data_IF_697863681364
#
_entry.id   IF_697863681364
#
_cell.length_a   1.000
_cell.length_b   1.000
_cell.length_c   1.000
_cell.angle_alpha   90.00
_cell.angle_beta   90.00
_cell.angle_gamma   90.00
#
_symmetry.space_group_name_H-M   'P 1'
#
loop_
_entity.id
_entity.type
_entity.pdbx_description
1 polymer ?
#
# COMPACT_ATOMS: atom_id res chain seq x y z
N UNK A 1 7.99 -32.49 12.77
CA UNK A 1 7.64 -32.35 12.04
C UNK A 1 6.45 -32.01 11.95
N UNK A 2 5.73 -30.08 11.60
CA UNK A 2 4.32 -30.48 11.52
C UNK A 2 3.05 -30.09 10.40
N UNK A 3 3.22 -31.36 9.65
CA UNK A 3 2.71 -31.81 8.53
C UNK A 3 1.11 -31.24 8.26
N UNK A 4 0.76 -30.32 7.08
CA UNK A 4 -0.55 -29.80 7.65
C UNK A 4 -0.97 -28.63 8.55
N UNK A 5 -0.47 -28.39 8.96
CA UNK A 5 -0.29 -26.78 9.73
C UNK A 5 0.59 -25.65 9.13
N UNK A 6 -0.38 -24.91 8.47
CA UNK A 6 -0.27 -23.63 7.42
C UNK A 6 0.89 -22.68 8.44
N UNK A 7 2.41 -22.26 8.13
CA UNK A 7 3.22 -21.37 8.72
C UNK A 7 2.55 -19.85 8.43
N UNK A 8 2.31 -19.86 6.82
CA UNK A 8 2.31 -18.85 6.54
C UNK A 8 1.10 -18.87 5.08
N UNK A 9 -0.07 -18.16 5.28
CA UNK A 9 -0.93 -17.87 4.44
C UNK A 9 -0.67 -16.89 3.55
N UNK A 10 -1.06 -17.08 2.00
CA UNK A 10 -0.98 -16.23 1.26
C UNK A 10 -1.95 -16.19 -0.05
N UNK A 11 -2.64 -15.27 0.16
CA UNK A 11 -3.69 -14.78 -1.12
C UNK A 11 -4.02 -14.31 -1.98
N UNK A 12 -3.72 -14.71 -3.18
CA UNK A 12 -3.47 -13.79 -4.89
C UNK A 12 -5.08 -14.07 -5.21
N UNK A 13 -4.58 -12.42 -5.76
CA UNK A 13 -6.21 -12.29 -7.20
C UNK A 13 -5.39 -12.48 -8.43
N UNK A 14 -5.73 -13.03 -9.38
CA UNK A 14 -5.25 -13.12 -10.89
C UNK A 14 -6.26 -11.85 -12.07
N UNK A 15 -5.46 -11.22 -12.27
CA UNK A 15 -6.29 -9.99 -12.63
C UNK A 15 -5.58 -9.56 -13.96
N UNK A 16 -6.27 -8.75 -14.64
CA UNK A 16 -5.70 -8.49 -15.67
C UNK A 16 -4.47 -7.33 -15.80
N UNK A 17 -4.47 -6.35 -14.86
CA UNK A 17 -3.60 -5.62 -14.77
C UNK A 17 -3.61 -5.25 -13.10
N UNK A 18 -2.65 -4.36 -12.45
CA UNK A 18 -2.41 -4.22 -11.25
C UNK A 18 -3.17 -3.38 -10.16
N UNK A 19 -3.61 -4.06 -9.54
CA UNK A 19 -4.84 -3.38 -8.66
C UNK A 19 -4.72 -2.43 -8.10
N UNK A 20 -5.66 -1.70 -7.95
CA UNK A 20 -5.62 -0.28 -7.00
C UNK A 20 -6.70 -0.08 -5.86
N UNK A 21 -7.45 -0.87 -5.53
CA UNK A 21 -8.59 -1.02 -4.70
C UNK A 21 -8.75 -2.48 -4.54
N UNK A 22 -8.90 -2.61 -2.92
CA UNK A 22 -9.54 -4.11 -2.37
C UNK A 22 -10.67 -4.56 -3.21
N UNK A 23 -11.51 -3.32 -3.48
CA UNK A 23 -13.19 -3.68 -3.86
C UNK A 23 -12.85 -4.12 -4.92
N UNK A 24 -11.41 -3.91 -6.04
CA UNK A 24 -12.09 -4.91 -7.13
C UNK A 24 -11.29 -5.94 -7.36
N UNK A 25 -10.78 -6.82 -5.70
CA UNK A 25 -10.38 -8.03 -5.98
C UNK A 25 -11.64 -8.74 -5.40
N UNK A 26 -12.11 -8.23 -3.87
CA UNK A 26 -13.60 -8.73 -3.38
C UNK A 26 -14.76 -8.71 -4.17
N UNK A 27 -14.73 -8.06 -5.20
CA UNK A 27 -15.88 -8.27 -6.50
C UNK A 27 -15.37 -9.08 -7.55
N UNK A 28 -15.16 -10.32 -6.84
CA UNK A 28 -15.22 -11.05 -7.81
C UNK A 28 -16.38 -11.46 -8.90
N UNK A 29 -16.41 -11.74 -10.21
CA UNK A 29 -17.05 -12.72 -10.87
C UNK A 29 -16.71 -13.52 -10.10
N UNK A 30 -18.15 -14.92 -10.02
CA UNK A 30 -18.13 -16.28 -10.05
C UNK A 30 -16.89 -16.77 -10.79
N UNK A 31 -15.39 -17.06 -10.46
CA UNK A 31 -14.22 -17.21 -10.90
C UNK A 31 -14.61 -19.06 -10.64
N UNK A 32 -15.33 -19.86 -10.98
CA UNK A 32 -15.98 -21.15 -10.30
C UNK A 32 -14.99 -22.04 -11.57
N UNK A 33 -13.55 -22.16 -10.71
CA UNK A 33 -12.84 -23.30 -10.90
C UNK A 33 -13.14 -24.54 -10.21
N UNK A 34 -14.65 -25.01 -10.37
CA UNK A 34 -15.33 -26.31 -9.92
C UNK A 34 -15.35 -26.65 -12.04
N UNK A 35 -13.94 -27.43 -11.67
CA UNK A 35 -13.60 -28.62 -13.12
C UNK A 35 -15.56 -29.37 -13.10
N UNK A 36 -15.80 -28.98 -14.46
CA UNK A 36 -17.13 -29.94 -14.73
C UNK A 36 -16.84 -31.20 -14.40
N UNK A 37 -17.42 -31.63 -13.73
CA UNK A 37 -17.18 -33.07 -14.30
C UNK A 37 -18.11 -33.54 -15.70
N UNK A 38 -17.80 -34.06 -16.44
CA UNK A 38 -18.07 -34.51 -17.62
C UNK A 38 -19.69 -33.58 -18.03
N UNK A 39 -19.79 -33.21 -19.16
CA UNK A 39 -20.55 -33.36 -20.50
C UNK A 39 -19.72 -32.59 -21.02
N UNK A 40 -19.41 -33.11 -22.52
CA UNK A 40 -19.51 -32.57 -23.37
C UNK A 40 -19.83 -31.76 -24.63
N UNK A 41 -19.06 -30.75 -24.58
CA UNK A 41 -19.85 -29.55 -25.26
C UNK A 41 -18.43 -29.17 -25.62
N UNK A 42 -18.35 -28.53 -26.96
CA UNK A 42 -16.82 -28.28 -28.02
C UNK A 42 -16.97 -26.79 -27.60
N UNK A 43 -17.92 -25.87 -26.92
CA UNK A 43 -17.57 -24.41 -26.80
C UNK A 43 -16.97 -24.07 -25.58
N UNK A 44 -16.63 -24.57 -24.51
CA UNK A 44 -16.24 -24.13 -23.12
C UNK A 44 -15.01 -24.15 -22.80
N UNK A 45 -14.19 -24.49 -24.18
CA UNK A 45 -12.84 -24.96 -24.04
C UNK A 45 -11.97 -23.53 -24.73
N UNK A 46 -12.92 -22.59 -25.24
CA UNK A 46 -12.67 -21.06 -26.16
C UNK A 46 -12.81 -20.20 -24.97
N UNK A 47 -14.05 -20.42 -24.10
CA UNK A 47 -14.27 -19.28 -23.32
C UNK A 47 -13.45 -19.61 -22.04
N UNK A 48 -12.72 -20.31 -21.81
CA UNK A 48 -11.62 -20.38 -20.33
C UNK A 48 -10.69 -20.08 -20.78
N UNK A 49 -9.99 -20.62 -22.28
CA UNK A 49 -8.64 -19.92 -22.69
C UNK A 49 -8.91 -18.50 -23.20
N UNK A 50 -9.54 -17.83 -23.82
CA UNK A 50 -10.24 -16.74 -23.95
C UNK A 50 -10.12 -16.01 -22.72
N UNK A 51 -10.46 -16.17 -21.35
CA UNK A 51 -10.39 -15.68 -19.95
C UNK A 51 -9.17 -16.18 -19.17
N UNK A 52 -8.24 -17.04 -19.41
CA UNK A 52 -6.69 -17.21 -18.96
C UNK A 52 -5.91 -15.88 -19.37
N UNK A 53 -6.17 -15.92 -21.07
CA UNK A 53 -5.51 -14.92 -21.45
C UNK A 53 -5.19 -13.26 -21.42
N UNK A 54 -6.56 -13.14 -20.34
CA UNK A 54 -6.58 -11.73 -19.81
C UNK A 54 -6.01 -11.66 -18.46
N UNK A 55 -5.49 -12.63 -18.21
CA UNK A 55 -4.37 -12.46 -16.85
C UNK A 55 -3.48 -12.26 -16.76
N UNK A 56 -2.91 -10.96 -16.62
CA UNK A 56 -1.41 -10.35 -16.56
C UNK A 56 -0.65 -10.62 -15.63
N UNK A 57 -1.55 -10.19 -14.09
CA UNK A 57 -1.17 -9.63 -12.85
C UNK A 57 -1.60 -10.87 -11.82
N UNK A 58 -0.92 -10.83 -11.03
CA UNK A 58 -0.86 -11.38 -9.67
C UNK A 58 -0.57 -10.83 -8.05
N UNK A 59 -1.84 -10.52 -8.06
CA UNK A 59 -1.66 -9.20 -6.86
C UNK A 59 -1.67 -10.14 -5.34
N UNK A 60 -1.01 -9.96 -4.81
CA UNK A 60 -1.18 -10.32 -3.04
C UNK A 60 -1.05 -9.75 -2.40
N UNK A 61 -2.73 -9.99 -2.06
CA UNK A 61 -3.93 -8.68 -0.68
C UNK A 61 -4.05 -9.38 0.56
N UNK A 62 -3.53 -10.07 0.88
CA UNK A 62 -3.38 -10.45 2.25
C UNK A 62 -2.09 -12.05 2.20
N UNK A 63 -1.21 -11.84 3.38
CA UNK A 63 -0.02 -12.17 3.78
C UNK A 63 -0.10 -12.18 5.67
N UNK A 64 -0.53 -13.39 5.81
CA UNK A 64 -0.69 -14.03 7.18
C UNK A 64 -0.23 -14.94 7.81
N UNK A 65 1.18 -14.71 8.77
CA UNK A 65 1.57 -15.34 9.89
C UNK A 65 0.77 -16.27 10.77
N UNK A 66 1.04 -17.65 10.30
CA UNK A 66 -0.05 -18.29 11.60
C UNK A 66 0.60 -18.47 12.64
N UNK A 67 1.80 -18.35 12.98
CA UNK A 67 2.57 -19.38 14.25
C UNK A 67 2.99 -17.73 14.58
N UNK A 68 2.61 -17.03 15.71
CA UNK A 68 3.09 -15.89 16.88
C UNK A 68 4.48 -16.40 16.86
N UNK A 69 4.83 -17.68 17.64
CA UNK A 69 6.33 -17.90 17.59
C UNK A 69 7.43 -17.57 16.62
N UNK A 70 6.91 -17.39 15.31
CA UNK A 70 8.03 -17.30 14.41
C UNK A 70 8.09 -15.97 13.74
N UNK A 71 7.59 -15.04 14.31
CA UNK A 71 7.78 -13.58 14.31
C UNK A 71 9.09 -12.97 14.16
N UNK A 72 9.44 -12.85 13.08
CA UNK A 72 11.03 -12.01 12.96
C UNK A 72 12.07 -13.44 12.17
N UNK A 73 11.16 -14.73 12.12
CA UNK A 73 12.10 -15.51 11.11
C UNK A 73 12.02 -15.28 9.54
N UNK A 74 12.64 -15.05 8.60
CA UNK A 74 13.02 -14.81 7.54
C UNK A 74 12.26 -15.73 6.29
N UNK A 75 11.06 -16.13 6.86
CA UNK A 75 10.15 -17.09 5.92
C UNK A 75 9.48 -16.32 4.74
N UNK A 76 9.31 -15.06 4.20
CA UNK A 76 8.95 -14.20 3.68
C UNK A 76 9.66 -14.38 1.96
N UNK A 77 10.83 -14.16 2.53
CA UNK A 77 11.72 -14.23 1.00
C UNK A 77 11.74 -15.16 0.40
N UNK A 78 11.34 -16.17 0.96
CA UNK A 78 10.85 -17.78 0.20
C UNK A 78 9.51 -17.86 -0.26
N UNK A 79 9.00 -17.30 0.48
CA UNK A 79 7.42 -17.69 0.16
C UNK A 79 6.82 -16.65 -0.86
N UNK A 80 7.00 -15.61 -1.27
CA UNK A 80 7.24 -14.74 -2.85
C UNK A 80 7.27 -15.54 -3.60
N UNK A 81 9.16 -15.79 -3.40
CA UNK A 81 9.48 -16.27 -5.01
C UNK A 81 9.20 -17.96 -5.30
N UNK A 82 8.51 -18.50 -4.19
CA UNK A 82 7.98 -19.82 -4.50
C UNK A 82 6.31 -19.90 -5.05
N UNK A 83 6.04 -18.56 -4.61
CA UNK A 83 4.07 -18.64 -5.33
C UNK A 83 4.17 -18.07 -6.46
N UNK A 84 5.51 -16.89 -6.54
CA UNK A 84 6.15 -16.64 -8.37
C UNK A 84 5.61 -17.55 -9.12
N UNK A 85 7.00 -18.54 -8.43
CA UNK A 85 7.42 -20.01 -9.66
C UNK A 85 5.68 -20.72 -9.88
N UNK A 86 5.65 -20.96 -8.87
CA UNK A 86 4.27 -21.57 -9.15
C UNK A 86 3.21 -21.41 -10.40
N UNK A 87 3.23 -20.19 -10.09
CA UNK A 87 1.89 -19.01 -10.91
C UNK A 87 2.69 -19.57 -11.84
N UNK A 88 3.44 -18.97 -12.25
CA UNK A 88 4.42 -18.77 -13.76
C UNK A 88 4.87 -20.10 -14.45
N UNK A 89 4.33 -21.42 -13.94
CA UNK A 89 4.16 -22.57 -14.22
C UNK A 89 2.94 -22.95 -14.77
N UNK A 90 1.87 -22.56 -14.18
CA UNK A 90 0.51 -22.54 -14.41
C UNK A 90 -0.19 -21.33 -15.12
N UNK A 91 0.33 -20.41 -15.21
CA UNK A 91 -0.59 -18.88 -15.80
C UNK A 91 1.05 -17.97 -16.32
N UNK A 92 1.32 -19.04 -17.74
CA UNK A 92 2.45 -18.50 -18.64
C UNK A 92 2.58 -17.02 -19.16
N UNK A 93 0.89 -16.44 -19.20
CA UNK A 93 0.95 -14.57 -19.30
C UNK A 93 0.72 -13.82 -18.00
N UNK A 94 1.24 -14.37 -16.77
CA UNK A 94 1.21 -13.37 -15.94
C UNK A 94 2.72 -13.00 -15.78
N UNK A 95 2.64 -11.82 -16.17
CA UNK A 95 3.99 -10.86 -16.16
C UNK A 95 4.03 -10.16 -15.13
N UNK A 96 3.31 -9.70 -14.42
CA UNK A 96 3.30 -8.40 -12.70
C UNK A 96 2.78 -9.37 -12.08
N UNK A 97 3.98 -9.10 -10.99
CA UNK A 97 3.57 -9.10 -9.66
C UNK A 97 3.57 -8.16 -8.77
N UNK A 98 2.70 -8.25 -8.02
CA UNK A 98 2.60 -6.61 -7.09
C UNK A 98 2.11 -7.42 -6.21
N UNK A 99 2.10 -6.89 -4.07
CA UNK A 99 1.30 -6.49 -3.68
C UNK A 99 0.18 -5.55 -3.70
N UNK A 100 -1.20 -5.59 -2.70
CA UNK A 100 -2.17 -4.26 -2.47
C UNK A 100 -1.63 -4.42 -0.99
N UNK A 101 -1.55 -3.67 -0.16
CA UNK A 101 -1.13 -4.15 0.80
C UNK A 101 -1.20 -2.94 1.35
N UNK A 102 -1.98 -2.82 2.91
CA UNK A 102 -2.59 -1.94 4.04
C UNK A 102 -0.76 -0.67 4.62
N UNK A 103 -1.59 -0.13 5.19
CA UNK A 103 -0.29 1.05 5.65
C UNK A 103 -1.15 0.88 6.83
N UNK A 104 -0.45 0.10 8.08
CA UNK A 104 -1.19 0.22 9.40
C UNK A 104 -0.45 0.97 9.89
N UNK A 105 -0.61 2.15 10.86
CA UNK A 105 -0.57 2.66 12.17
C UNK A 105 0.36 4.34 10.95
N UNK A 106 -0.50 4.24 10.17
CA UNK A 106 0.01 5.67 9.18
C UNK A 106 -0.93 6.29 10.15
N UNK A 107 -2.40 6.96 10.33
CA UNK A 107 -3.24 7.76 10.75
C UNK A 107 -2.73 8.00 12.01
N UNK A 108 -2.08 7.01 13.15
CA UNK A 108 -1.34 6.98 14.35
C UNK A 108 -0.60 8.03 14.41
N UNK A 109 0.52 7.61 13.71
CA UNK A 109 1.95 8.35 13.24
C UNK A 109 1.59 9.67 12.41
N UNK A 110 0.32 10.20 12.08
CA UNK A 110 0.16 11.24 10.96
C UNK A 110 -0.65 12.47 12.48
N UNK A 111 -1.04 11.88 13.43
CA UNK A 111 -1.53 12.14 14.73
C UNK A 111 -0.71 12.87 15.52
N UNK A 112 0.26 12.06 15.79
CA UNK A 112 1.72 12.10 16.52
C UNK A 112 2.29 13.34 16.23
N UNK A 113 2.34 13.42 14.75
CA UNK A 113 3.61 14.40 13.93
C UNK A 113 2.65 15.74 14.04
N UNK A 114 1.02 16.08 13.67
CA UNK A 114 0.54 16.85 13.93
C UNK A 114 0.21 17.44 15.19
N UNK A 115 0.07 16.64 16.09
CA UNK A 115 0.24 17.29 18.14
C UNK A 115 1.64 18.13 17.76
N UNK A 116 2.72 17.18 17.70
CA UNK A 116 4.27 17.64 17.59
C UNK A 116 3.97 19.23 17.26
N UNK A 117 4.00 19.22 16.22
CA UNK A 117 3.81 20.84 14.76
C UNK A 117 3.39 21.66 16.08
N UNK A 118 1.49 21.50 16.14
CA UNK A 118 1.24 21.79 16.95
C UNK A 118 1.38 22.80 18.22
N UNK A 119 2.34 21.77 19.05
CA UNK A 119 2.86 22.24 20.63
C UNK A 119 4.02 22.96 19.90
N UNK A 120 4.82 22.78 19.07
CA UNK A 120 6.24 23.54 18.62
C UNK A 120 5.85 24.61 18.20
N UNK A 121 5.27 25.18 17.46
CA UNK A 121 4.83 26.41 17.58
C UNK A 121 4.38 27.67 18.36
N UNK A 122 4.10 26.85 20.08
CA UNK A 122 4.04 27.54 21.10
C UNK A 122 5.49 27.77 21.57
N UNK A 123 6.66 27.04 20.98
CA UNK A 123 7.57 27.42 21.43
C UNK A 123 8.92 28.32 20.40
N UNK A 124 8.65 28.50 19.37
CA UNK A 124 9.24 29.02 18.29
C UNK A 124 10.09 28.04 17.84
N UNK A 125 10.37 27.02 17.86
CA UNK A 125 11.53 26.48 17.47
C UNK A 125 10.73 26.05 15.58
N UNK A 126 11.87 25.82 15.17
CA UNK A 126 11.80 25.39 13.37
C UNK A 126 11.38 24.07 13.19
N UNK A 127 10.84 23.35 13.55
CA UNK A 127 9.95 22.01 12.59
C UNK A 127 10.08 22.22 11.21
N UNK A 128 10.47 21.27 10.63
CA UNK A 128 9.91 20.95 9.20
C UNK A 128 8.24 21.00 9.32
N UNK A 129 8.12 22.02 8.17
CA UNK A 129 6.63 22.21 8.11
C UNK A 129 5.92 20.80 7.64
N UNK A 130 4.71 20.68 8.26
CA UNK A 130 4.10 19.16 8.09
C UNK A 130 3.42 19.21 6.97
N UNK A 131 2.69 20.57 6.61
CA UNK A 131 2.06 21.10 5.64
C UNK A 131 2.92 21.90 4.75
N UNK A 132 2.92 21.56 3.58
CA UNK A 132 3.22 23.05 2.41
C UNK A 132 2.74 24.44 2.84
N UNK A 133 3.21 25.41 2.34
CA UNK A 133 2.71 26.99 2.07
C UNK A 133 0.99 26.54 1.19
N UNK A 134 1.55 25.38 -0.39
CA UNK A 134 0.06 25.57 -1.21
C UNK A 134 -0.75 24.85 -0.51
N UNK A 135 -0.23 23.72 0.27
CA UNK A 135 -1.51 23.31 0.83
C UNK A 135 -1.93 23.74 1.91
N UNK A 136 -1.19 24.51 2.92
CA UNK A 136 -2.10 25.50 3.65
C UNK A 136 -3.26 26.52 3.25
N UNK A 137 -2.52 26.91 2.12
CA UNK A 137 -3.07 28.46 1.12
C UNK A 137 -4.76 27.73 0.67
N UNK A 138 -4.43 26.59 -0.35
CA UNK A 138 -5.14 26.02 -0.32
C UNK A 138 -6.50 25.23 0.62
N UNK A 139 -6.53 25.04 1.61
CA UNK A 139 -7.08 24.47 2.63
C UNK A 139 -7.58 25.68 3.39
N UNK A 140 -6.86 26.70 3.49
CA UNK A 140 -7.74 27.70 4.34
C UNK A 140 -8.50 28.48 3.36
N UNK A 141 -8.23 28.92 2.27
CA UNK A 141 -8.99 29.14 1.20
C UNK A 141 -10.39 28.13 0.96
N UNK A 142 -10.56 27.27 1.17
CA UNK A 142 -11.59 26.26 0.51
C UNK A 142 -12.29 25.92 2.25
N UNK A 143 -11.56 26.53 3.29
CA UNK A 143 -12.42 25.62 4.64
C UNK A 143 -12.92 27.20 4.95
N UNK A 144 -12.48 28.37 4.54
CA UNK A 144 -12.73 29.72 4.79
C UNK A 144 -12.13 30.19 6.55
N UNK A 145 -11.67 29.27 6.68
CA UNK A 145 -10.78 29.27 8.15
C UNK A 145 -9.28 30.20 8.26
N UNK A 146 -8.63 30.67 9.70
CA UNK A 146 -7.38 31.20 10.07
C UNK A 146 -6.46 30.10 9.62
N UNK A 147 -5.03 30.74 9.31
CA UNK A 147 -4.15 29.94 8.41
C UNK A 147 -3.56 29.13 10.05
N UNK A 148 -3.80 29.86 11.01
CA UNK A 148 -3.46 28.84 12.64
C UNK A 148 -4.07 27.98 12.97
N UNK A 149 -5.33 27.93 11.94
CA UNK A 149 -6.42 26.65 12.67
C UNK A 149 -6.48 25.79 11.57
N UNK A 150 -5.67 26.03 10.37
CA UNK A 150 -5.63 25.11 9.31
C UNK A 150 -5.37 23.49 9.72
N UNK A 151 -4.41 23.11 10.06
CA UNK A 151 -3.49 22.15 11.13
C UNK A 151 -4.51 21.31 12.25
N UNK A 152 -5.09 22.20 13.32
CA UNK A 152 -6.27 21.67 14.15
C UNK A 152 -6.92 21.04 13.11
N UNK A 153 -7.91 21.85 12.30
CA UNK A 153 -9.26 21.32 11.20
C UNK A 153 -8.76 20.18 10.82
N UNK A 154 -7.40 20.12 10.06
CA UNK A 154 -6.80 18.60 9.56
C UNK A 154 -7.43 17.50 10.54
N UNK A 155 -6.23 17.56 11.84
CA UNK A 155 -6.81 16.59 13.16
C UNK A 155 -7.99 16.18 12.83
N UNK A 156 -8.81 17.60 13.26
CA UNK A 156 -10.19 17.11 13.42
C UNK A 156 -10.87 16.35 12.14
N UNK A 157 -10.98 16.44 11.34
CA UNK A 157 -11.41 15.73 9.92
C UNK A 157 -10.89 14.51 10.16
N UNK A 158 -9.65 13.96 10.11
CA UNK A 158 -9.26 12.97 10.28
C UNK A 158 -9.39 11.71 11.45
N UNK A 159 -9.72 12.43 12.76
CA UNK A 159 -10.29 11.83 13.74
C UNK A 159 -11.28 11.49 14.10
N UNK A 160 -12.30 12.55 13.16
CA UNK A 160 -13.95 11.99 13.44
C UNK A 160 -14.42 11.30 12.15
N UNK A 161 -13.01 11.17 11.06
CA UNK A 161 -13.50 10.86 9.33
C UNK A 161 -14.87 11.74 8.72
N UNK A 162 -14.92 13.06 9.07
CA UNK A 162 -15.84 13.60 8.14
C UNK A 162 -15.52 14.65 6.96
N UNK A 163 -14.47 14.60 6.65
CA UNK A 163 -13.79 14.24 5.35
C UNK A 163 -14.42 13.57 4.46
N UNK A 164 -15.22 12.24 4.57
CA UNK A 164 -15.32 11.04 3.97
C UNK A 164 -16.84 11.50 3.54
N UNK A 165 -17.62 12.24 4.30
CA UNK A 165 -18.81 12.48 3.89
C UNK A 165 -18.95 13.52 2.85
N UNK A 166 -18.03 14.40 2.78
CA UNK A 166 -18.02 16.00 1.63
C UNK A 166 -17.01 15.35 0.31
N UNK A 167 -17.50 15.49 -1.26
CA UNK A 167 -16.62 15.26 -1.52
C UNK A 167 -15.66 16.41 -2.05
N UNK A 168 -15.87 17.46 -1.73
CA UNK A 168 -15.21 18.41 -1.90
C UNK A 168 -14.16 18.76 -0.63
N UNK A 169 -14.16 18.05 0.38
CA UNK A 169 -13.45 18.42 1.37
C UNK A 169 -12.19 16.70 0.93
N UNK A 170 -12.52 15.97 0.50
CA UNK A 170 -12.02 14.77 0.47
C UNK A 170 -10.98 14.87 -0.51
N UNK A 171 -11.22 15.81 -2.36
CA UNK A 171 -10.48 16.24 -3.08
C UNK A 171 -9.07 17.29 -2.63
N UNK A 172 -9.54 18.42 -1.64
CA UNK A 172 -8.43 19.16 -1.23
C UNK A 172 -7.82 18.51 -0.02
N UNK A 173 -7.97 17.86 0.76
CA UNK A 173 -7.50 16.81 1.80
C UNK A 173 -6.60 15.37 1.01
N UNK A 174 -6.88 15.24 -0.10
CA UNK A 174 -6.11 14.00 -0.46
C UNK A 174 -4.47 14.42 -1.15
N UNK A 175 -4.61 15.59 -1.38
CA UNK A 175 -3.13 15.84 -2.16
C UNK A 175 -2.06 15.78 -1.25
N UNK A 176 -2.51 16.59 0.44
CA UNK A 176 -1.65 16.65 1.78
C UNK A 176 -1.60 15.17 2.43
N UNK A 177 -2.49 14.24 2.81
CA UNK A 177 -2.85 13.29 2.64
C UNK A 177 -1.84 12.23 2.00
N UNK A 178 -2.25 12.32 0.60
CA UNK A 178 -0.83 11.08 -0.25
C UNK A 178 0.66 11.54 0.00
N UNK A 179 1.06 13.14 0.07
CA UNK A 179 2.28 12.77 0.27
C UNK A 179 2.81 13.04 1.89
N UNK A 180 1.50 12.89 2.93
CA UNK A 180 2.38 12.72 4.48
C UNK A 180 2.30 11.29 4.27
N UNK A 181 1.58 10.56 3.59
CA UNK A 181 1.41 8.73 3.67
C UNK A 181 2.79 8.69 2.93
N UNK A 182 3.25 9.17 1.78
CA UNK A 182 4.58 9.02 0.78
C UNK A 182 5.66 8.85 1.79
N UNK A 183 6.02 10.37 2.48
CA UNK A 183 6.57 10.93 3.65
C UNK A 183 6.73 9.35 4.48
N UNK A 184 5.86 8.72 5.21
CA UNK A 184 5.64 8.07 6.06
C UNK A 184 6.18 6.54 5.35
N UNK A 185 5.94 6.14 4.43
CA UNK A 185 6.24 4.86 3.71
C UNK A 185 7.87 4.83 3.43
N UNK A 186 8.46 6.60 3.19
CA UNK A 186 9.54 6.41 2.49
C UNK A 186 10.88 7.18 2.92
N UNK A 187 10.10 7.96 4.32
CA UNK A 187 11.03 8.74 5.05
C UNK A 187 11.30 8.29 6.18
N UNK A 188 10.17 7.88 7.04
CA UNK A 188 10.02 7.94 8.11
C UNK A 188 10.88 6.77 8.29
N UNK A 189 11.57 6.39 9.58
CA UNK A 189 12.37 5.20 9.73
C UNK A 189 12.44 4.58 11.37
N UNK A 190 12.89 3.31 11.34
CA UNK A 190 13.13 3.02 13.01
C UNK A 190 14.34 1.86 12.50
N UNK A 191 15.35 2.36 13.14
CA UNK A 191 16.56 2.02 13.06
C UNK A 191 17.11 1.64 11.74
N UNK A 192 16.93 2.78 10.89
CA UNK A 192 17.50 3.15 9.43
C UNK A 192 16.62 2.82 8.58
N UNK A 193 15.61 1.34 9.27
CA UNK A 193 14.66 0.51 7.96
C UNK A 193 13.47 1.27 8.20
N UNK A 194 12.51 0.97 7.01
CA UNK A 194 11.17 1.63 6.81
C UNK A 194 10.53 1.15 8.05
N UNK A 195 9.80 2.63 8.93
CA UNK A 195 9.39 2.92 9.98
C UNK A 195 7.85 1.88 9.74
N UNK A 196 7.23 1.64 8.75
CA UNK A 196 5.60 0.58 8.67
C UNK A 196 6.62 -0.64 8.44
N UNK A 197 6.09 -1.65 9.23
CA UNK A 197 6.07 -3.05 9.14
C UNK A 197 6.05 -3.72 7.77
N UNK A 198 4.98 -3.59 7.57
CA UNK A 198 4.47 -3.94 5.89
C UNK A 198 5.57 -3.05 4.96
N UNK A 199 5.84 -1.94 4.87
CA UNK A 199 6.87 -1.34 4.12
C UNK A 199 7.91 -2.16 4.36
N UNK A 200 8.34 -2.17 5.94
CA UNK A 200 9.90 -3.50 5.99
C UNK A 200 9.71 -4.80 5.64
N UNK A 201 8.25 -5.34 5.40
CA UNK A 201 8.63 -6.75 4.82
C UNK A 201 8.57 -6.68 3.37
N UNK A 202 7.90 -6.05 2.57
CA UNK A 202 8.00 -6.08 1.16
C UNK A 202 9.26 -5.77 0.60
N UNK A 203 10.08 -4.38 1.43
CA UNK A 203 11.48 -3.63 0.65
C UNK A 203 12.05 -4.87 1.34
N UNK A 204 12.54 -5.76 2.29
CA UNK A 204 13.10 -6.80 2.11
C UNK A 204 12.84 -7.98 1.82
N UNK A 205 11.75 -7.93 1.09
CA UNK A 205 11.57 -8.75 0.34
C UNK A 205 12.01 -8.61 -1.62
N UNK A 206 12.84 -7.43 -1.38
CA UNK A 206 12.96 -6.95 -2.97
C UNK A 206 12.09 -6.03 -3.56
N UNK A 207 11.04 -6.05 -2.98
CA UNK A 207 9.83 -4.96 -4.35
C UNK A 207 10.19 -3.56 -3.79
N UNK A 208 9.66 -3.16 -5.14
CA UNK A 208 9.87 -1.46 -5.02
C UNK A 208 8.46 -1.16 -4.68
N UNK A 209 8.73 0.05 -4.12
CA UNK A 209 7.53 1.02 -3.63
C UNK A 209 7.41 1.75 -4.58
N UNK A 210 5.96 1.00 -4.58
CA UNK A 210 5.88 1.08 -6.33
C UNK A 210 4.28 2.41 -6.85
N UNK A 211 3.26 2.28 -6.04
CA UNK A 211 2.68 3.20 -6.55
C UNK A 211 1.66 3.23 -4.91
N UNK A 212 1.31 4.41 -4.61
CA UNK A 212 0.04 4.91 -3.51
C UNK A 212 -1.12 4.92 -3.88
N UNK A 213 -2.13 4.20 -3.43
CA UNK A 213 -3.96 4.35 -4.14
C UNK A 213 -4.24 5.17 -3.09
N UNK A 214 -5.23 5.87 -3.43
CA UNK A 214 -6.33 6.34 -2.54
C UNK A 214 -7.68 5.99 -2.61
N UNK A 215 -8.13 5.97 -1.51
CA UNK A 215 -9.66 5.15 -1.15
C UNK A 215 -9.34 4.22 -1.40
N UNK A 216 -8.74 3.13 -1.34
CA UNK A 216 -8.05 1.97 -1.72
C UNK A 216 -8.91 0.89 -1.12
N UNK A 217 -9.24 1.30 0.61
CA UNK A 217 -9.89 0.13 1.20
C UNK A 217 -10.96 1.02 2.67
N UNK A 218 -12.34 1.61 1.86
CA UNK A 218 -12.77 2.41 2.73
C UNK A 218 -13.59 1.89 4.34
N UNK A 219 -12.97 0.72 3.81
CA UNK A 219 -13.61 -0.56 5.06
C UNK A 219 -13.25 0.34 6.78
N UNK A 220 -13.97 -0.01 7.44
CA UNK A 220 -13.65 1.12 9.43
C UNK A 220 -12.34 0.94 8.99
N UNK A 221 -11.73 -0.86 9.07
CA UNK A 221 -10.11 -1.07 9.51
C UNK A 221 -9.76 0.01 8.55
N UNK A 222 -9.50 -0.03 7.16
CA UNK A 222 -8.61 0.42 6.11
C UNK A 222 -8.84 2.23 6.64
N UNK A 223 -10.02 2.81 6.98
CA UNK A 223 -10.02 4.38 7.39
C UNK A 223 -9.01 4.30 8.66
N UNK A 224 -9.30 3.77 9.74
CA UNK A 224 -8.90 3.79 11.34
C UNK A 224 -7.40 3.68 10.74
N UNK A 225 -6.92 2.63 10.05
CA UNK A 225 -5.32 1.91 9.51
C UNK A 225 -4.35 3.48 9.04
N UNK A 226 -5.28 3.57 7.77
CA UNK A 226 -4.19 4.53 6.59
C UNK A 226 -5.24 5.44 5.91
N UNK A 227 -6.42 5.93 6.67
CA UNK A 227 -7.00 7.01 5.36
C UNK A 227 -7.98 6.38 4.60
N UNK A 228 -8.11 5.52 4.85
CA UNK A 228 -8.28 4.60 3.36
C UNK A 228 -7.34 4.37 2.24
N UNK A 229 -6.18 4.55 2.26
CA UNK A 229 -4.72 4.46 1.57
C UNK A 229 -4.21 2.77 1.36
N UNK A 230 -4.37 2.30 0.24
CA UNK A 230 -3.25 1.18 0.47
C UNK A 230 -1.68 1.32 -0.90
N UNK A 231 -1.24 0.55 -0.43
CA UNK A 231 0.20 0.96 -1.20
C UNK A 231 0.48 -0.75 -2.12
N UNK A 232 0.81 -0.65 -3.21
CA UNK A 232 1.54 -1.40 -4.19
C UNK A 232 3.09 -1.54 -3.97
N UNK A 233 3.42 -3.00 -3.84
CA UNK A 233 4.91 -3.28 -3.74
C UNK A 233 4.75 -4.18 -5.08
N UNK A 234 5.99 -3.70 -5.88
CA UNK A 234 6.19 -4.44 -6.97
C UNK A 234 7.54 -4.96 -7.21
N UNK A 235 7.16 -6.43 -7.65
CA UNK A 235 7.97 -7.33 -7.65
C UNK A 235 8.50 -7.47 -9.03
N UNK A 236 9.67 -6.63 -9.54
CA UNK A 236 10.72 -7.36 -10.47
C UNK A 236 11.52 -7.86 -10.32
N UNK A 237 11.24 -9.58 -10.71
CA UNK A 237 11.65 -10.54 -10.55
C UNK A 237 13.53 -10.73 -10.67
N UNK A 238 13.58 -9.94 -11.87
CA UNK A 238 15.13 -10.23 -11.92
C UNK A 238 16.03 -9.03 -11.42
N UNK A 239 15.10 -8.50 -10.56
CA UNK A 239 16.24 -7.17 -9.71
C UNK A 239 15.39 -7.42 -7.65
N UNK A 240 14.83 -8.59 -7.60
CA UNK A 240 14.62 -8.93 -6.52
C UNK A 240 15.68 -9.21 -5.39
N UNK A 241 16.58 -9.69 -5.44
CA UNK A 241 17.74 -9.86 -4.98
C UNK A 241 18.55 -8.67 -4.75
N UNK A 242 18.79 -8.29 -5.70
CA UNK A 242 19.50 -7.09 -5.36
C UNK A 242 19.01 -5.75 -4.63
N UNK A 243 17.63 -5.33 -4.92
CA UNK A 243 17.08 -4.59 -4.18
C UNK A 243 16.69 -5.35 -2.71
N UNK A 244 16.61 -6.48 -2.83
CA UNK A 244 16.60 -6.62 -1.25
C UNK A 244 18.12 -6.53 -0.66
N UNK A 245 18.68 -7.01 -1.15
CA UNK A 245 20.14 -6.96 -0.41
C UNK A 245 20.32 -5.37 -0.33
N UNK A 246 20.10 -4.36 -1.17
CA UNK A 246 20.34 -2.90 -1.44
C UNK A 246 19.30 -2.54 0.15
N UNK A 247 18.25 -3.23 0.63
CA UNK A 247 17.91 -2.80 1.77
C UNK A 247 18.07 -2.76 2.90
N UNK A 248 18.40 -4.49 2.61
CA UNK A 248 19.09 -4.89 4.07
C UNK A 248 20.65 -4.16 4.40
N UNK A 249 21.42 -4.33 3.78
CA UNK A 249 22.85 -3.87 3.89
C UNK A 249 22.96 -2.18 4.09
N UNK A 250 22.33 -1.69 2.98
CA UNK A 250 22.59 -0.29 2.66
C UNK A 250 21.25 0.70 2.84
N UNK A 251 20.12 0.53 3.67
CA UNK A 251 18.96 0.88 3.89
C UNK A 251 18.04 1.71 2.73
N UNK A 252 18.29 1.22 1.42
CA UNK A 252 18.09 2.12 0.11
C UNK A 252 16.71 1.04 -0.22
N UNK A 253 15.80 2.48 0.05
CA UNK A 253 14.18 2.51 -1.11
C UNK A 253 14.44 2.10 -2.57
N UNK A 254 13.83 0.98 -3.08
CA UNK A 254 13.57 1.37 -4.18
C UNK A 254 12.57 1.99 -4.29
N UNK A 255 11.94 3.04 -5.17
CA UNK A 255 11.14 3.71 -6.06
C UNK A 255 10.51 3.75 -7.50
N UNK A 256 9.65 4.02 -7.74
CA UNK A 256 9.64 4.81 -9.02
C UNK A 256 9.84 6.28 -9.34
N UNK A 257 10.21 6.75 -10.52
CA UNK A 257 9.78 8.66 -10.41
C UNK A 257 8.03 8.88 -10.02
N UNK A 258 7.03 8.02 -10.27
CA UNK A 258 5.90 8.69 -10.15
C UNK A 258 5.24 8.62 -8.34
N UNK A 259 6.26 7.86 -7.89
CA UNK A 259 6.21 7.25 -6.67
C UNK A 259 7.17 8.64 -6.08
N UNK A 260 8.11 8.94 -6.44
CA UNK A 260 9.10 10.05 -5.75
C UNK A 260 8.22 11.45 -6.08
N UNK A 261 7.92 11.23 -7.32
CA UNK A 261 6.86 12.67 -7.63
C UNK A 261 5.63 13.43 -6.56
N UNK A 262 5.64 12.08 -5.42
CA UNK A 262 4.55 12.76 -4.33
C UNK A 262 5.20 12.95 -3.52
N UNK A 263 6.58 12.76 -2.84
CA UNK A 263 7.14 13.32 -2.30
C UNK A 263 8.02 14.76 -2.64
N UNK A 264 8.04 15.36 -3.82
CA UNK A 264 9.12 16.19 -4.21
C UNK A 264 8.82 17.21 -4.35
N UNK A 265 7.33 17.90 -3.66
CA UNK A 265 6.71 19.14 -3.36
C UNK A 265 7.26 19.86 -2.08
N UNK A 266 8.24 19.15 -1.77
CA UNK A 266 8.97 19.59 -0.55
C UNK A 266 10.35 21.03 -0.66
N UNK A 267 10.75 20.87 -2.14
CA UNK A 267 11.97 21.97 -1.98
C UNK A 267 11.57 22.72 -3.70
N UNK A 268 10.99 23.72 -3.34
CA UNK A 268 11.29 25.05 -4.37
C UNK A 268 11.71 26.11 -3.07
N UNK A 269 12.65 26.84 -2.43
CA UNK A 269 13.07 27.46 -2.34
C UNK A 269 14.92 27.06 -2.28
#
# INVERSE_FOLDING_TARGET
SMPGEPVVVLHTALTGSISSSIHSILKTPTFSGRRPETDSSSDGDVEEKEELSKISAAIFYSITSTQKGLQGVDLGNYLIKTVVKELQNEFSGITQFSSLSPIPGFKTWLIIEINKALNLKDIGEHSEELLLLSEIEELKNFLGISEESVLKTVKDLIQTHAWIQNEQICDVIKKPLMRLCARYLHREKRRGFALNPVANFHLGNGAVLWRLNWKADMSIRGINQSCGMMVNYRYYLESTEENSRKYLENQVIQTTPDFLSILAVEHAV
#
